data_IF_547954460404
#
_entry.id   IF_547954460404
#
_cell.length_a   1.000
_cell.length_b   1.000
_cell.length_c   1.000
_cell.angle_alpha   90.00
_cell.angle_beta   90.00
_cell.angle_gamma   90.00
#
_symmetry.space_group_name_H-M   'P 1'
#
loop_
_entity.id
_entity.type
_entity.pdbx_description
1 polymer ?
#
# COMPACT_ATOMS: atom_id res chain seq x y z
N UNK A 1 -25.08 27.35 -5.54
CA UNK A 1 -23.73 27.53 -5.26
C UNK A 1 -23.41 29.05 -5.43
N UNK A 2 -23.10 29.11 -3.70
CA UNK A 2 -22.46 31.04 -3.69
C UNK A 2 -21.69 31.16 -4.64
N UNK A 3 -22.15 33.23 -4.24
CA UNK A 3 -21.13 33.67 -5.33
C UNK A 3 -19.84 33.56 -5.20
N UNK A 4 -19.40 33.53 -3.76
CA UNK A 4 -17.85 33.56 -3.54
C UNK A 4 -17.47 31.45 -3.61
N UNK A 5 -18.29 31.04 -3.63
CA UNK A 5 -18.13 29.44 -3.65
C UNK A 5 -17.90 29.73 -5.51
N UNK A 6 -18.56 29.99 -6.10
CA UNK A 6 -18.39 29.80 -7.60
C UNK A 6 -17.02 30.62 -8.07
N UNK A 7 -16.52 31.76 -7.45
CA UNK A 7 -15.52 32.32 -7.59
C UNK A 7 -14.40 31.79 -7.52
N UNK A 8 -14.50 30.60 -6.69
CA UNK A 8 -13.17 30.07 -5.81
C UNK A 8 -13.47 29.02 -6.65
N UNK A 9 -13.82 28.38 -7.57
CA UNK A 9 -14.23 26.95 -8.33
C UNK A 9 -14.22 27.82 -9.86
N UNK A 10 -13.71 28.72 -10.12
CA UNK A 10 -13.86 29.47 -11.40
C UNK A 10 -13.23 28.84 -12.47
N UNK A 11 -11.35 28.46 -12.20
CA UNK A 11 -10.70 27.82 -13.23
C UNK A 11 -10.53 26.12 -13.05
N UNK A 12 -12.03 25.68 -12.43
CA UNK A 12 -12.22 24.40 -12.44
C UNK A 12 -13.40 24.06 -13.57
N UNK A 13 -14.36 24.96 -13.38
CA UNK A 13 -15.25 25.17 -14.01
C UNK A 13 -15.37 25.91 -15.30
N UNK A 14 -14.25 26.18 -15.95
CA UNK A 14 -13.88 26.72 -17.48
C UNK A 14 -13.32 25.76 -17.78
N UNK A 15 -12.90 24.43 -17.44
CA UNK A 15 -12.69 23.02 -17.80
C UNK A 15 -14.06 22.95 -19.02
N UNK A 16 -14.13 22.51 -20.61
CA UNK A 16 -15.20 22.03 -21.00
C UNK A 16 -15.45 20.44 -20.85
N UNK A 17 -14.76 20.13 -20.04
CA UNK A 17 -14.70 18.34 -19.31
C UNK A 17 -15.96 18.43 -18.38
N UNK A 18 -15.62 19.41 -17.17
CA UNK A 18 -15.71 19.94 -15.90
C UNK A 18 -17.57 20.66 -16.02
N UNK A 19 -17.70 21.52 -16.57
CA UNK A 19 -18.14 22.43 -16.79
C UNK A 19 -19.07 22.95 -15.01
N UNK A 20 -20.08 23.62 -15.24
CA UNK A 20 -21.13 23.98 -13.90
C UNK A 20 -21.24 22.44 -13.72
N UNK A 21 -21.60 21.63 -13.88
CA UNK A 21 -21.93 20.51 -14.24
C UNK A 21 -21.26 19.73 -13.04
N UNK A 22 -19.73 19.47 -13.50
CA UNK A 22 -18.82 18.57 -12.69
C UNK A 22 -19.08 19.05 -11.33
N UNK A 23 -18.77 20.46 -11.10
CA UNK A 23 -17.99 21.36 -10.07
C UNK A 23 -19.47 20.87 -9.29
N UNK A 24 -21.00 21.00 -9.60
CA UNK A 24 -21.88 20.33 -8.70
C UNK A 24 -21.84 18.64 -8.04
N UNK A 25 -22.02 18.01 -8.87
CA UNK A 25 -21.45 16.51 -8.86
C UNK A 25 -20.16 16.70 -7.33
N UNK A 26 -18.86 17.38 -7.61
CA UNK A 26 -18.19 17.47 -6.45
C UNK A 26 -18.70 17.85 -5.05
N UNK A 27 -19.47 18.90 -5.60
CA UNK A 27 -20.49 19.66 -4.06
C UNK A 27 -21.42 18.79 -3.43
N UNK A 28 -22.11 17.77 -4.33
CA UNK A 28 -22.71 16.66 -4.45
C UNK A 28 -22.02 15.28 -3.04
N UNK A 29 -20.99 15.10 -4.01
CA UNK A 29 -20.75 13.67 -3.32
C UNK A 29 -19.82 13.71 -2.08
N UNK A 30 -19.73 12.51 -1.80
CA UNK A 30 -19.33 12.20 -0.37
C UNK A 30 -18.46 11.59 -0.14
N UNK A 31 -17.05 11.23 0.07
CA UNK A 31 -15.87 10.52 0.01
C UNK A 31 -15.12 10.63 1.25
N UNK A 32 -15.27 9.40 2.07
CA UNK A 32 -14.00 8.72 2.90
C UNK A 32 -12.85 8.36 2.28
N UNK A 33 -12.26 8.99 3.09
CA UNK A 33 -10.65 9.08 3.38
C UNK A 33 -9.76 8.00 4.44
N UNK A 34 -9.47 6.91 4.30
CA UNK A 34 -8.50 5.86 5.20
C UNK A 34 -7.71 6.23 6.01
N UNK A 35 -7.07 6.76 6.44
CA UNK A 35 -6.01 7.25 6.51
C UNK A 35 -5.43 8.71 6.29
N UNK A 36 -5.06 9.19 7.31
CA UNK A 36 -4.51 10.63 6.98
C UNK A 36 -3.20 10.61 7.47
N UNK A 37 -2.32 9.99 6.99
CA UNK A 37 -0.52 9.71 6.60
C UNK A 37 -0.17 10.44 5.74
N UNK A 38 0.67 9.66 4.90
CA UNK A 38 1.71 10.66 3.58
C UNK A 38 0.90 10.46 2.40
N UNK A 39 0.01 9.28 2.08
CA UNK A 39 -1.14 9.35 1.16
C UNK A 39 -1.94 10.61 1.64
N UNK A 40 -2.61 10.54 2.65
CA UNK A 40 -3.84 10.76 2.97
C UNK A 40 -3.89 12.63 2.86
N UNK A 41 -2.63 12.92 3.33
CA UNK A 41 -2.29 14.38 3.04
C UNK A 41 -2.19 15.20 2.23
N UNK A 42 -2.11 15.26 1.20
CA UNK A 42 -1.72 14.98 -0.08
C UNK A 42 -3.68 15.30 -0.92
N UNK A 43 -3.76 13.82 -0.78
CA UNK A 43 -5.40 13.59 -1.27
C UNK A 43 -6.70 14.22 -0.62
N UNK A 44 -6.39 14.36 0.68
CA UNK A 44 -7.17 15.42 1.52
C UNK A 44 -7.00 16.95 0.92
N UNK A 45 -6.03 17.13 0.81
CA UNK A 45 -5.85 18.72 0.62
C UNK A 45 -6.28 19.07 -0.58
N UNK A 46 -6.08 18.41 -1.58
CA UNK A 46 -6.97 18.42 -3.44
C UNK A 46 -8.39 17.93 -3.47
N UNK A 47 -8.83 17.36 -2.37
CA UNK A 47 -10.33 16.89 -2.55
C UNK A 47 -11.27 17.83 -1.81
N UNK A 48 -10.44 18.34 -0.60
CA UNK A 48 -10.95 19.72 0.07
C UNK A 48 -10.77 21.03 -0.84
N UNK A 49 -9.64 21.24 -2.08
CA UNK A 49 -9.40 22.52 -2.19
C UNK A 49 -10.68 22.24 -3.92
N UNK A 50 -10.84 21.07 -4.22
CA UNK A 50 -12.00 20.72 -5.13
C UNK A 50 -13.30 20.88 -5.19
N UNK A 51 -13.49 21.44 -3.81
CA UNK A 51 -14.65 21.40 -3.60
C UNK A 51 -15.80 20.16 -3.45
N UNK A 52 -15.39 18.97 -3.09
CA UNK A 52 -15.92 17.66 -2.79
C UNK A 52 -16.92 18.06 -1.65
N UNK A 53 -18.14 17.75 -1.70
CA UNK A 53 -19.26 18.40 -0.66
C UNK A 53 -18.93 17.92 1.01
N UNK A 54 -18.52 16.70 0.98
CA UNK A 54 -18.32 15.99 2.46
C UNK A 54 -17.02 15.10 2.24
N UNK A 55 -16.59 15.05 3.43
CA UNK A 55 -15.30 14.29 3.26
C UNK A 55 -15.14 13.80 4.74
N UNK A 56 -14.90 12.65 5.21
CA UNK A 56 -14.77 11.70 6.24
C UNK A 56 -13.28 11.57 6.16
N UNK A 57 -12.26 11.77 7.44
CA UNK A 57 -11.40 10.70 7.80
C UNK A 57 -11.04 9.87 8.66
N UNK A 58 -10.84 8.94 8.39
CA UNK A 58 -10.39 8.23 9.36
C UNK A 58 -9.25 7.47 9.65
N UNK A 59 -8.41 7.75 10.70
CA UNK A 59 -7.90 7.59 11.21
C UNK A 59 -7.69 7.80 13.04
N UNK A 60 -6.32 6.56 13.26
CA UNK A 60 -6.74 6.76 14.87
C UNK A 60 -5.23 7.50 15.79
N UNK A 61 -4.01 7.66 15.06
CA UNK A 61 -2.86 7.94 15.09
C UNK A 61 -3.26 9.12 15.47
N UNK A 62 -1.87 9.79 16.22
CA UNK A 62 -1.39 11.16 16.48
C UNK A 62 -0.49 11.92 15.39
N UNK A 63 -0.30 12.59 15.59
CA UNK A 63 1.18 13.22 14.23
C UNK A 63 1.94 13.24 15.07
N UNK A 64 3.37 12.56 14.40
CA UNK A 64 4.88 12.15 15.18
C UNK A 64 5.75 12.90 14.23
N UNK A 65 6.77 13.54 15.16
CA UNK A 65 8.16 14.08 14.48
C UNK A 65 8.35 13.42 13.48
N UNK A 66 8.46 11.97 13.30
CA UNK A 66 9.27 11.28 12.31
C UNK A 66 8.30 11.02 10.80
N UNK A 67 7.30 11.52 11.08
CA UNK A 67 6.31 11.88 9.88
C UNK A 67 5.92 13.22 9.09
N UNK A 68 6.56 14.07 9.45
CA UNK A 68 6.17 15.06 9.06
C UNK A 68 7.20 15.89 7.75
N UNK A 69 8.04 14.88 7.63
CA UNK A 69 8.77 14.89 5.90
C UNK A 69 7.49 14.19 5.12
N UNK A 70 6.57 13.93 5.29
CA UNK A 70 6.28 13.48 3.92
C UNK A 70 4.56 13.23 4.63
N UNK A 71 3.92 13.63 5.80
CA UNK A 71 2.35 14.23 5.86
C UNK A 71 2.23 15.64 6.16
N UNK A 72 2.40 16.26 4.91
CA UNK A 72 2.50 17.96 4.75
C UNK A 72 1.36 19.14 5.10
N UNK A 73 0.35 17.83 5.64
CA UNK A 73 -0.53 18.61 5.97
C UNK A 73 -0.67 19.48 7.64
N UNK A 74 0.55 18.40 8.16
CA UNK A 74 0.59 19.08 9.64
C UNK A 74 2.24 20.03 9.85
N UNK A 75 1.78 20.20 11.37
CA UNK A 75 3.26 21.39 11.30
C UNK A 75 4.08 20.45 12.36
N UNK A 76 4.80 21.10 12.53
CA UNK A 76 5.55 20.82 14.18
C UNK A 76 4.59 21.27 15.44
N UNK A 77 3.88 22.11 15.41
CA UNK A 77 3.18 22.12 16.90
C UNK A 77 1.86 21.91 16.93
N UNK A 78 1.77 20.64 15.85
CA UNK A 78 0.68 19.49 15.76
C UNK A 78 1.16 18.35 16.47
N UNK A 79 2.28 17.92 16.91
CA UNK A 79 2.72 16.42 17.47
C UNK A 79 2.12 16.33 18.58
N UNK A 80 1.78 14.98 18.34
CA UNK A 80 0.99 14.60 19.37
C UNK A 80 -0.80 14.94 19.47
N UNK A 81 -0.98 15.60 18.67
CA UNK A 81 -2.42 15.98 18.29
C UNK A 81 -2.92 14.84 17.46
N UNK A 82 -4.45 14.38 17.23
CA UNK A 82 -5.51 13.20 16.67
C UNK A 82 -5.22 13.86 15.22
N UNK A 83 -4.52 12.97 14.27
CA UNK A 83 -4.39 12.81 12.81
C UNK A 83 -5.39 13.75 12.18
N UNK A 84 -6.63 12.54 12.45
CA UNK A 84 -8.56 12.80 11.57
C UNK A 84 -8.73 14.30 12.65
N UNK A 85 -8.59 14.72 13.51
CA UNK A 85 -8.96 16.01 14.23
C UNK A 85 -8.47 17.60 13.64
N UNK A 86 -6.82 17.18 13.90
CA UNK A 86 -5.83 18.27 13.44
C UNK A 86 -6.20 18.22 12.07
N UNK A 87 -6.26 17.15 11.01
CA UNK A 87 -6.41 17.20 9.10
C UNK A 87 -8.01 18.38 9.27
N UNK A 88 -8.89 17.58 9.98
CA UNK A 88 -10.01 18.62 9.64
C UNK A 88 -9.91 20.09 9.90
N UNK A 89 -9.77 20.11 11.02
CA UNK A 89 -9.79 21.70 11.88
C UNK A 89 -8.77 22.39 10.18
N UNK A 90 -7.69 21.80 9.72
CA UNK A 90 -6.54 22.62 9.14
C UNK A 90 -7.70 22.41 7.50
N UNK A 91 -7.68 21.37 7.49
CA UNK A 91 -8.92 21.92 5.92
C UNK A 91 -9.91 22.51 5.83
N UNK A 92 -10.62 22.31 6.85
CA UNK A 92 -11.94 23.43 7.50
C UNK A 92 -10.96 25.14 6.80
N UNK A 93 -10.05 25.59 7.40
CA UNK A 93 -9.67 26.44 7.06
C UNK A 93 -9.08 26.50 5.46
N UNK A 94 -9.06 25.77 4.96
CA UNK A 94 -8.59 25.76 3.78
C UNK A 94 -10.24 25.67 2.67
N UNK A 95 -10.79 25.09 2.93
CA UNK A 95 -12.21 25.13 2.32
C UNK A 95 -13.38 25.49 3.33
N UNK A 96 -13.97 26.43 3.43
CA UNK A 96 -15.21 26.63 4.40
C UNK A 96 -16.52 25.87 3.37
N UNK A 97 -16.47 25.39 2.70
CA UNK A 97 -17.98 25.14 1.67
C UNK A 97 -17.31 24.07 1.61
N UNK A 98 -16.97 23.06 2.49
CA UNK A 98 -16.42 21.37 2.64
C UNK A 98 -17.20 21.06 3.34
N UNK A 99 -17.80 20.26 3.71
CA UNK A 99 -18.22 19.35 5.13
C UNK A 99 -17.20 18.19 5.54
N UNK A 100 -16.73 18.72 6.99
CA UNK A 100 -15.39 17.73 6.87
C UNK A 100 -16.13 16.69 8.20
N UNK A 101 -15.89 15.56 8.11
CA UNK A 101 -15.76 14.92 9.15
C UNK A 101 -14.83 14.28 10.14
N UNK A 102 -14.20 14.39 11.24
CA UNK A 102 -13.42 13.76 11.71
C UNK A 102 -13.42 12.11 12.52
N UNK A 103 -12.93 10.91 12.47
CA UNK A 103 -13.26 9.74 12.64
C UNK A 103 -12.12 9.23 13.67
N UNK A 104 -11.62 9.93 14.45
CA UNK A 104 -10.73 9.43 15.24
C UNK A 104 -10.23 7.63 15.67
N UNK A 105 -10.98 7.02 14.83
CA UNK A 105 -11.01 5.37 15.28
C UNK A 105 -10.28 4.83 13.90
N UNK A 106 -9.64 3.64 14.68
CA UNK A 106 -9.39 2.73 13.90
C UNK A 106 -10.37 1.55 12.89
N UNK A 107 -10.44 1.85 11.73
CA UNK A 107 -11.12 0.98 10.87
C UNK A 107 -10.94 -0.81 11.11
N UNK A 108 -12.08 -0.83 11.61
CA UNK A 108 -12.46 -2.43 11.64
C UNK A 108 -13.84 -3.40 11.77
N UNK A 109 -13.77 -4.55 11.16
CA UNK A 109 -14.65 -5.50 11.08
C UNK A 109 -16.41 -4.88 12.06
N UNK A 110 -15.71 -4.09 13.00
CA UNK A 110 -16.82 -4.15 13.61
C UNK A 110 -17.89 -2.93 13.37
N UNK A 111 -16.81 -1.34 13.02
CA UNK A 111 -17.56 -0.09 12.72
C UNK A 111 -17.34 -0.24 11.19
N UNK A 112 -16.81 -1.02 10.29
CA UNK A 112 -16.24 -0.72 9.12
C UNK A 112 -17.78 -0.26 8.12
N UNK A 113 -18.76 -0.83 7.90
CA UNK A 113 -19.85 -0.98 7.60
C UNK A 113 -20.76 -0.12 8.08
N UNK A 114 -20.55 0.18 8.61
CA UNK A 114 -21.66 1.62 9.34
C UNK A 114 -20.86 3.00 8.89
N UNK A 115 -19.36 3.14 8.93
CA UNK A 115 -18.81 3.95 8.97
C UNK A 115 -18.98 3.89 6.87
N UNK A 116 -19.10 3.22 6.38
CA UNK A 116 -18.34 3.45 4.47
C UNK A 116 -19.48 3.42 4.09
N UNK A 117 -20.94 3.03 4.89
CA UNK A 117 -22.16 3.48 4.35
C UNK A 117 -22.66 4.68 3.90
N UNK A 118 -22.48 5.48 5.02
CA UNK A 118 -22.43 7.29 4.61
C UNK A 118 -21.86 8.16 3.47
N UNK A 119 -20.43 6.97 2.63
CA UNK A 119 -19.96 8.18 1.77
C UNK A 119 -19.85 7.39 0.03
N UNK A 120 -20.30 7.87 -0.98
CA UNK A 120 -20.40 7.66 -1.83
C UNK A 120 -19.25 6.55 -2.16
N UNK A 121 -17.62 7.51 -2.46
CA UNK A 121 -16.46 6.63 -2.72
C UNK A 121 -15.72 6.53 -1.21
N UNK A 122 -15.06 5.25 -1.14
CA UNK A 122 -13.77 5.14 -0.52
C UNK A 122 -12.63 5.16 -0.79
N UNK A 123 -12.06 5.85 -0.33
CA UNK A 123 -10.11 6.15 -1.19
C UNK A 123 -9.29 5.48 0.29
N UNK A 124 -8.72 4.47 -0.11
CA UNK A 124 -7.58 3.81 0.97
C UNK A 124 -6.40 4.39 0.83
N UNK A 125 -6.05 5.11 1.88
CA UNK A 125 -4.48 5.66 1.71
C UNK A 125 -3.83 4.68 3.15
N UNK A 126 -4.12 3.68 3.53
CA UNK A 126 -4.17 3.47 4.51
C UNK A 126 -2.13 2.21 4.14
N UNK A 127 -1.41 1.91 5.18
CA UNK A 127 -0.19 1.38 5.37
C UNK A 127 -0.23 0.10 5.24
N UNK A 128 -1.38 -0.59 5.88
CA UNK A 128 -1.05 -1.92 6.31
C UNK A 128 -2.00 -2.68 5.80
N UNK A 129 -1.68 -4.02 5.52
CA UNK A 129 -2.75 -4.70 4.67
C UNK A 129 -4.02 -5.28 5.79
N UNK A 130 -4.06 -5.46 6.37
CA UNK A 130 -5.80 -5.89 6.89
C UNK A 130 -6.68 -4.60 6.57
N UNK A 131 -6.18 -3.76 7.05
CA UNK A 131 -7.49 -2.11 6.41
C UNK A 131 -7.56 -2.41 5.41
N UNK A 132 -6.50 -2.79 4.03
CA UNK A 132 -6.71 -2.63 2.43
C UNK A 132 -7.64 -3.59 2.27
N UNK A 133 -7.37 -4.98 2.76
CA UNK A 133 -8.78 -5.70 2.36
C UNK A 133 -9.93 -5.75 3.15
N UNK A 134 -10.01 -5.41 4.72
CA UNK A 134 -11.10 -4.96 4.94
C UNK A 134 -11.95 -4.31 4.11
N UNK A 135 -11.14 -2.80 3.86
CA UNK A 135 -11.81 -1.83 3.12
C UNK A 135 -12.57 -2.75 2.21
N UNK A 136 -11.77 -3.01 0.93
CA UNK A 136 -12.28 -3.55 -0.43
C UNK A 136 -13.46 -4.64 -0.01
N UNK A 137 -13.24 -5.74 1.26
CA UNK A 137 -14.52 -6.75 1.22
C UNK A 137 -15.53 -5.65 1.72
N UNK A 138 -15.75 -4.66 2.54
CA UNK A 138 -16.93 -4.22 2.78
C UNK A 138 -17.19 -3.26 1.94
N UNK A 139 -16.42 -2.28 0.70
CA UNK A 139 -16.92 -1.57 -0.39
C UNK A 139 -17.45 -2.60 -1.41
N UNK A 140 -16.57 -3.56 -1.69
CA UNK A 140 -17.55 -4.75 -2.32
C UNK A 140 -18.72 -4.94 -2.18
N UNK A 141 -19.51 -5.49 -0.31
CA UNK A 141 -20.45 -5.86 0.10
C UNK A 141 -21.84 -4.23 -0.55
N UNK A 142 -21.25 -3.57 -0.05
CA UNK A 142 -21.67 -2.42 -0.39
C UNK A 142 -21.89 -1.79 -1.74
N UNK A 143 -21.75 -2.37 -2.94
CA UNK A 143 -21.60 -1.73 -4.06
C UNK A 143 -20.73 -0.60 -4.04
N UNK A 144 -19.15 0.30 -3.17
CA UNK A 144 -19.01 1.73 -3.51
C UNK A 144 -17.58 1.18 -4.20
N UNK A 145 -17.64 2.31 -4.75
CA UNK A 145 -15.76 2.18 -5.59
C UNK A 145 -15.03 2.31 -4.27
N UNK A 146 -13.92 1.75 -4.83
CA UNK A 146 -12.35 2.13 -3.87
C UNK A 146 -11.26 2.80 -4.82
N UNK A 147 -10.88 3.44 -4.50
CA UNK A 147 -9.55 4.18 -4.84
C UNK A 147 -8.29 3.57 -3.95
N UNK A 148 -7.27 3.07 -4.63
CA UNK A 148 -6.12 1.97 -3.54
C UNK A 148 -5.35 3.23 -4.26
N UNK A 149 -4.02 3.77 -2.87
CA UNK A 149 -2.73 3.87 -3.19
C UNK A 149 -1.78 3.10 -2.39
N UNK A 150 -0.85 2.80 -2.59
CA UNK A 150 -0.02 2.10 -2.69
C UNK A 150 1.80 2.76 -2.35
N UNK A 151 2.50 2.72 -1.50
CA UNK A 151 4.27 3.00 -1.96
C UNK A 151 5.41 2.20 -1.28
N UNK A 152 6.12 2.09 -1.85
CA UNK A 152 7.41 1.48 -1.08
C UNK A 152 9.00 1.52 -1.82
N UNK A 153 9.39 2.19 -0.90
CA UNK A 153 10.90 3.05 -1.35
C UNK A 153 10.47 4.20 -2.31
N UNK A 154 10.88 3.49 -3.81
CA UNK A 154 10.53 4.72 -4.44
C UNK A 154 9.72 4.50 -5.59
N UNK A 155 8.46 3.24 -5.58
CA UNK A 155 7.86 2.91 -6.33
C UNK A 155 6.23 3.14 -5.69
N UNK A 156 5.42 3.84 -5.93
CA UNK A 156 3.99 3.92 -5.93
C UNK A 156 3.02 3.19 -6.95
N UNK A 157 2.15 2.82 -6.38
CA UNK A 157 0.65 2.19 -7.11
C UNK A 157 -0.59 3.04 -6.79
N UNK A 158 -1.40 3.03 -7.92
CA UNK A 158 -2.75 3.26 -7.83
C UNK A 158 -3.74 2.83 -8.74
N UNK A 159 -4.90 2.73 -8.23
CA UNK A 159 -5.95 1.65 -8.90
C UNK A 159 -7.26 1.79 -8.31
N UNK A 160 -8.54 1.83 -9.55
CA UNK A 160 -9.22 1.67 -8.90
C UNK A 160 -10.23 0.79 -9.05
N UNK A 161 -11.10 0.41 -7.52
CA UNK A 161 -12.01 -0.94 -8.04
C UNK A 161 -13.08 -1.09 -7.56
N UNK A 162 -13.87 -1.91 -7.76
CA UNK A 162 -15.42 -2.31 -7.45
C UNK A 162 -16.14 -0.88 -8.09
N UNK A 163 -15.33 -0.07 -8.97
CA UNK A 163 -16.51 1.01 -10.19
C UNK A 163 -16.99 0.40 -11.32
N UNK A 164 -18.68 0.68 -11.19
CA UNK A 164 -19.24 0.26 -12.13
C UNK A 164 -19.19 -1.05 -12.88
N UNK A 165 -18.96 -2.31 -11.51
CA UNK A 165 -18.70 -3.15 -12.19
C UNK A 165 -17.94 -4.03 -12.28
N UNK A 166 -16.74 -3.32 -12.33
CA UNK A 166 -14.92 -3.52 -12.18
C UNK A 166 -14.55 -4.09 -11.62
N UNK A 167 -13.15 -5.08 -11.70
CA UNK A 167 -12.68 -5.65 -11.03
C UNK A 167 -12.27 -5.03 -9.41
N UNK A 168 -12.21 -6.17 -8.32
CA UNK A 168 -12.20 -5.93 -7.26
C UNK A 168 -10.31 -5.87 -6.43
N UNK A 169 -10.38 -5.38 -5.52
CA UNK A 169 -8.86 -5.39 -4.71
C UNK A 169 -7.96 -6.89 -4.59
N UNK A 170 -9.07 -7.64 -4.32
CA UNK A 170 -8.88 -9.16 -4.32
C UNK A 170 -9.02 -9.92 -6.01
N UNK A 171 -9.03 -9.21 -7.02
CA UNK A 171 -8.93 -9.77 -8.24
C UNK A 171 -7.79 -10.05 -8.74
N UNK A 172 -6.85 -9.28 -8.25
CA UNK A 172 -5.43 -8.18 -8.69
C UNK A 172 -4.53 -8.74 -7.14
N UNK A 173 -4.99 -9.34 -5.91
CA UNK A 173 -4.01 -9.71 -4.62
C UNK A 173 -5.26 -10.57 -3.99
N UNK A 174 -5.08 -11.75 -4.37
CA UNK A 174 -6.21 -12.57 -3.83
C UNK A 174 -6.79 -12.98 -2.74
N UNK A 175 -5.15 -13.29 -1.90
CA UNK A 175 -4.53 -13.04 -0.11
C UNK A 175 -4.27 -12.33 0.52
N UNK A 176 -3.99 -12.13 0.99
CA UNK A 176 -3.10 -11.39 2.03
C UNK A 176 -1.98 -12.04 2.46
N UNK A 177 -0.54 -11.93 1.53
CA UNK A 177 0.52 -12.23 1.73
C UNK A 177 1.02 -12.02 3.14
N UNK A 178 1.68 -12.82 3.96
CA UNK A 178 2.46 -12.47 5.23
C UNK A 178 3.61 -11.49 4.79
N UNK A 179 3.20 -10.62 4.72
CA UNK A 179 4.43 -9.33 4.42
C UNK A 179 4.42 -8.43 4.50
N UNK A 180 6.01 -7.98 5.55
CA UNK A 180 6.47 -6.80 6.26
C UNK A 180 5.49 -5.60 6.00
N UNK A 181 5.48 -4.86 6.89
CA UNK A 181 4.95 -3.59 7.16
C UNK A 181 5.29 -2.81 6.20
N UNK A 182 4.90 -1.81 5.99
CA UNK A 182 6.23 -0.66 4.84
C UNK A 182 7.27 0.18 5.71
N UNK A 183 6.97 -0.04 6.78
CA UNK A 183 8.14 0.83 7.85
C UNK A 183 9.50 0.22 7.80
N UNK A 184 9.72 -0.77 7.21
CA UNK A 184 11.60 -1.36 7.34
C UNK A 184 12.07 -0.85 6.07
N UNK A 185 10.96 -0.29 5.08
CA UNK A 185 11.97 -0.23 3.76
C UNK A 185 12.37 1.71 3.22
N UNK A 186 11.69 2.26 4.31
CA UNK A 186 11.87 3.48 4.18
C UNK A 186 10.82 3.91 2.86
N UNK A 187 10.80 5.22 2.94
CA UNK A 187 9.99 5.72 1.53
C UNK A 187 10.75 7.05 1.53
N UNK A 188 10.90 7.83 0.15
CA UNK A 188 10.85 8.80 -0.33
C UNK A 188 9.90 9.53 0.03
N UNK A 189 10.01 10.79 0.68
CA UNK A 189 9.00 11.61 1.56
C UNK A 189 7.90 12.39 0.39
N UNK A 190 8.58 12.79 -0.87
CA UNK A 190 7.79 13.13 -1.93
C UNK A 190 6.75 12.05 -2.67
N UNK A 191 7.24 11.06 -2.76
CA UNK A 191 6.55 9.56 -3.41
C UNK A 191 4.63 10.05 -3.08
N UNK A 192 4.60 9.87 -1.78
CA UNK A 192 3.20 9.85 -1.03
C UNK A 192 2.28 10.99 -1.55
N UNK A 193 3.14 12.41 -1.91
CA UNK A 193 2.34 13.60 -2.81
C UNK A 193 2.31 13.02 -3.84
N UNK A 194 2.98 12.61 -4.52
CA UNK A 194 2.41 12.00 -6.31
C UNK A 194 1.36 11.64 -5.91
N UNK A 195 1.57 10.17 -5.34
CA UNK A 195 0.55 8.80 -5.22
C UNK A 195 -0.54 9.72 -4.79
N UNK A 196 -1.01 10.34 -3.72
CA UNK A 196 -1.96 10.73 -3.11
C UNK A 196 -2.78 11.86 -4.48
N UNK A 197 -1.82 12.52 -4.75
CA UNK A 197 -2.21 13.57 -6.30
C UNK A 197 -3.14 12.55 -7.41
N UNK A 198 -2.45 11.26 -7.71
CA UNK A 198 -3.09 10.71 -8.61
C UNK A 198 -4.23 9.85 -7.80
N UNK A 199 -4.46 9.56 -6.83
CA UNK A 199 -5.57 9.25 -6.09
C UNK A 199 -6.76 10.05 -6.08
N UNK A 200 -6.40 11.21 -5.77
CA UNK A 200 -7.26 12.55 -5.53
C UNK A 200 -8.12 12.38 -7.10
N UNK A 201 -7.23 12.66 -8.33
CA UNK A 201 -7.48 12.88 -9.43
C UNK A 201 -8.51 11.73 -9.88
N UNK A 202 -8.18 10.18 -9.61
CA UNK A 202 -9.63 9.67 -10.10
C UNK A 202 -10.40 9.40 -9.00
N UNK A 203 -10.93 9.88 -8.10
CA UNK A 203 -11.24 10.49 -7.31
C UNK A 203 -12.71 11.27 -7.94
N UNK A 204 -12.06 12.40 -8.53
CA UNK A 204 -12.70 13.64 -9.24
C UNK A 204 -13.11 13.09 -10.62
N UNK A 205 -12.22 12.46 -11.29
CA UNK A 205 -12.55 11.95 -12.61
C UNK A 205 -13.79 10.77 -12.17
N UNK A 206 -14.08 9.83 -11.24
CA UNK A 206 -15.00 9.21 -11.04
C UNK A 206 -16.43 9.85 -10.55
N UNK A 207 -16.34 11.10 -9.79
CA UNK A 207 -17.45 12.35 -9.39
C UNK A 207 -17.92 12.48 -10.77
N UNK A 208 -17.18 13.51 -11.53
CA UNK A 208 -17.53 13.99 -12.85
C UNK A 208 -18.08 13.48 -13.70
N UNK A 209 -17.72 11.92 -13.82
CA UNK A 209 -17.75 11.56 -14.89
C UNK A 209 -17.33 11.18 -16.34
N UNK A 210 -15.69 11.98 -15.94
CA UNK A 210 -14.87 12.61 -17.04
C UNK A 210 -13.65 11.55 -17.30
N UNK A 211 -12.99 11.77 -18.26
CA UNK A 211 -11.86 11.24 -18.93
C UNK A 211 -12.06 9.33 -18.63
N UNK A 212 -10.68 8.93 -18.38
CA UNK A 212 -10.71 7.18 -18.39
C UNK A 212 -10.33 7.28 -16.91
N UNK A 213 -10.81 6.32 -15.99
CA UNK A 213 -10.50 6.04 -14.74
C UNK A 213 -9.52 4.97 -14.84
N UNK A 214 -8.66 4.82 -13.91
CA UNK A 214 -7.97 3.70 -13.51
C UNK A 214 -8.75 2.20 -13.10
N UNK A 215 -9.73 1.85 -13.63
CA UNK A 215 -10.56 0.80 -13.28
C UNK A 215 -10.26 -0.85 -13.97
N UNK A 216 -9.91 -1.41 -13.16
CA UNK A 216 -8.71 -2.55 -13.73
C UNK A 216 -7.55 -2.21 -14.31
N UNK A 217 -7.02 -0.98 -14.02
CA UNK A 217 -5.47 -1.03 -14.38
C UNK A 217 -4.75 -0.18 -12.57
N UNK A 218 -3.66 -0.93 -13.18
CA UNK A 218 -2.83 -0.90 -12.18
C UNK A 218 -1.97 -0.08 -12.29
N UNK A 219 -1.88 1.41 -12.09
CA UNK A 219 -0.71 2.52 -12.51
C UNK A 219 0.26 1.89 -11.41
N UNK A 220 1.87 1.71 -12.18
CA UNK A 220 2.79 1.89 -11.02
C UNK A 220 3.52 2.90 -11.88
N UNK A 221 4.40 3.74 -10.84
CA UNK A 221 4.99 4.79 -11.15
C UNK A 221 6.23 4.57 -9.95
N UNK A 222 7.41 4.42 -10.35
CA UNK A 222 9.04 4.45 -10.30
C UNK A 222 9.72 5.72 -10.13
N UNK A 223 9.85 6.12 -9.61
CA UNK A 223 10.27 8.00 -9.26
C UNK A 223 11.66 8.09 -8.93
N UNK A 224 12.58 6.79 -8.81
CA UNK A 224 14.15 6.34 -8.73
C UNK A 224 13.96 6.80 -10.35
N UNK A 225 13.54 5.83 -11.27
CA UNK A 225 14.20 5.97 -12.75
C UNK A 225 12.83 6.31 -13.70
N UNK A 226 11.81 7.37 -13.18
CA UNK A 226 11.02 8.31 -13.88
C UNK A 226 9.88 7.17 -14.79
N UNK A 227 9.90 5.83 -14.74
CA UNK A 227 9.05 5.07 -15.11
C UNK A 227 7.76 5.39 -14.59
N UNK A 228 6.69 4.96 -15.79
CA UNK A 228 4.82 4.75 -15.52
C UNK A 228 4.87 3.60 -16.34
N UNK A 229 4.64 2.70 -15.91
CA UNK A 229 3.75 1.41 -16.28
C UNK A 229 2.17 1.49 -16.03
N UNK A 230 1.22 0.56 -16.74
CA UNK A 230 0.36 0.67 -16.47
C UNK A 230 0.05 -1.09 -16.58
N UNK A 231 -0.94 -2.13 -15.72
CA UNK A 231 -1.43 -3.68 -16.17
C UNK A 231 -2.47 -3.61 -15.73
N UNK A 232 -3.20 -4.49 -16.96
CA UNK A 232 -4.43 -4.50 -17.12
C UNK A 232 -5.05 -5.53 -16.41
N UNK A 233 -6.09 -5.68 -15.78
CA UNK A 233 -6.30 -6.75 -15.04
C UNK A 233 -7.80 -7.58 -14.92
N UNK A 234 -8.46 -8.06 -14.85
CA UNK A 234 -10.35 -8.53 -14.95
C UNK A 234 -10.89 -8.95 -14.03
N UNK A 235 -11.79 -8.96 -13.85
CA UNK A 235 -13.14 -8.88 -12.98
C UNK A 235 -12.69 -10.37 -13.12
N UNK A 236 -12.42 -11.04 -11.86
CA UNK A 236 -12.48 -12.41 -11.64
C UNK A 236 -13.61 -12.89 -10.67
N UNK A 237 -14.45 -13.68 -10.92
CA UNK A 237 -15.86 -13.55 -10.30
C UNK A 237 -15.17 -15.08 -9.48
N UNK A 238 -14.91 -15.84 -8.55
CA UNK A 238 -14.50 -16.82 -7.90
C UNK A 238 -15.89 -17.65 -8.74
N UNK A 239 -15.20 -18.39 -9.20
CA UNK A 239 -16.71 -20.00 -9.42
C UNK A 239 -16.85 -20.58 -8.31
N UNK A 240 -17.92 -20.51 -7.87
CA UNK A 240 -18.70 -21.09 -6.62
C UNK A 240 -18.61 -22.84 -7.43
N UNK A 241 -17.42 -23.43 -7.35
CA UNK A 241 -16.94 -24.74 -7.42
C UNK A 241 -17.05 -25.17 -6.20
N UNK A 242 -18.25 -25.86 -5.42
CA UNK A 242 -18.24 -26.82 -4.30
C UNK A 242 -16.72 -26.69 -3.61
N UNK A 243 -16.42 -26.00 -2.82
CA UNK A 243 -15.56 -25.66 -1.90
C UNK A 243 -16.13 -26.06 -0.68
N UNK A 244 -16.04 -27.54 -0.20
CA UNK A 244 -16.79 -27.89 1.01
C UNK A 244 -15.43 -27.54 1.89
N UNK A 245 -15.57 -26.71 2.97
CA UNK A 245 -14.90 -26.49 3.87
C UNK A 245 -13.71 -27.10 4.51
N UNK A 246 -12.59 -26.69 3.42
CA UNK A 246 -11.32 -27.31 4.06
C UNK A 246 -10.76 -26.37 5.03
N UNK A 247 -10.32 -27.68 6.15
CA UNK A 247 -10.30 -26.85 7.40
C UNK A 247 -9.07 -25.92 7.14
N UNK A 248 -8.69 -25.23 7.85
CA UNK A 248 -7.20 -24.72 7.97
C UNK A 248 -6.26 -25.00 7.51
N UNK A 249 -5.12 -25.09 6.49
CA UNK A 249 -4.09 -25.78 6.31
C UNK A 249 -3.23 -25.75 7.87
N UNK A 250 -3.25 -26.60 8.74
CA UNK A 250 -2.22 -25.96 9.54
C UNK A 250 -1.03 -26.40 8.78
N UNK A 251 -0.15 -25.45 9.10
CA UNK A 251 1.12 -24.62 8.19
C UNK A 251 1.99 -25.92 7.73
N UNK A 252 1.88 -25.75 6.50
CA UNK A 252 3.00 -27.40 5.93
C UNK A 252 4.50 -26.82 6.07
N UNK A 253 5.21 -27.25 6.81
CA UNK A 253 6.35 -26.41 6.83
C UNK A 253 7.46 -26.79 5.26
N UNK A 254 7.40 -25.85 4.82
CA UNK A 254 8.52 -25.29 3.69
C UNK A 254 9.35 -26.35 3.73
N UNK A 255 9.23 -27.32 2.74
CA UNK A 255 10.47 -28.48 2.56
C UNK A 255 12.04 -27.46 2.36
N UNK A 256 11.97 -26.49 1.65
CA UNK A 256 13.41 -25.61 1.51
C UNK A 256 13.64 -24.47 2.60
N UNK A 257 12.70 -24.50 3.89
CA UNK A 257 12.82 -23.80 5.30
C UNK A 257 13.87 -24.56 6.07
N UNK A 258 15.29 -24.19 6.42
CA UNK A 258 16.07 -25.00 7.19
C UNK A 258 16.14 -24.15 8.63
N UNK A 259 15.93 -25.49 9.69
CA UNK A 259 16.23 -24.64 10.55
C UNK A 259 17.36 -24.49 11.34
N UNK A 260 17.73 -23.57 13.01
CA UNK A 260 18.79 -23.01 13.41
C UNK A 260 19.64 -24.69 13.71
N UNK A 261 19.29 -25.23 14.38
CA UNK A 261 19.80 -26.52 14.83
C UNK A 261 20.06 -26.98 13.83
N UNK A 262 19.27 -27.42 13.21
CA UNK A 262 19.44 -28.32 11.83
C UNK A 262 20.77 -27.97 10.97
N UNK A 263 20.99 -26.79 10.62
CA UNK A 263 22.17 -26.04 10.05
C UNK A 263 23.00 -26.30 10.67
N UNK A 264 22.93 -25.92 11.69
CA UNK A 264 24.19 -26.28 12.64
C UNK A 264 24.77 -27.76 12.78
N UNK A 265 24.05 -28.56 12.62
CA UNK A 265 24.36 -30.02 13.04
C UNK A 265 25.15 -30.27 11.30
N UNK A 266 24.19 -30.16 10.10
CA UNK A 266 25.16 -30.51 9.13
C UNK A 266 26.19 -29.64 8.56
N UNK A 267 26.59 -28.43 9.39
CA UNK A 267 27.42 -27.37 9.21
C UNK A 267 28.85 -27.77 9.82
N UNK A 268 28.76 -28.96 11.15
CA UNK A 268 29.65 -29.39 11.95
C UNK A 268 30.48 -30.51 11.27
N UNK A 269 29.34 -31.23 10.21
CA UNK A 269 29.49 -32.44 9.42
C UNK A 269 30.74 -31.89 8.22
N UNK A 270 30.20 -31.22 7.41
CA UNK A 270 30.43 -30.47 6.25
C UNK A 270 30.88 -28.99 6.03
N UNK A 271 31.40 -28.55 6.74
CA UNK A 271 31.61 -26.77 7.07
C UNK A 271 31.68 -26.05 5.47
N UNK A 272 32.47 -27.12 4.87
CA UNK A 272 33.20 -26.41 3.45
C UNK A 272 31.86 -27.02 2.27
N UNK A 273 30.96 -27.55 2.64
CA UNK A 273 29.65 -27.75 1.36
C UNK A 273 28.77 -26.34 1.55
N UNK A 274 29.05 -25.26 2.82
CA UNK A 274 27.83 -24.72 2.91
C UNK A 274 28.17 -23.39 2.55
N UNK A 275 27.49 -22.42 1.77
CA UNK A 275 26.95 -20.96 1.61
C UNK A 275 26.06 -20.36 2.65
N UNK A 276 26.98 -19.56 3.61
CA UNK A 276 25.59 -18.87 4.05
C UNK A 276 25.27 -17.54 3.53
N UNK A 277 24.17 -16.94 2.87
CA UNK A 277 24.35 -15.58 2.68
C UNK A 277 23.12 -14.60 3.08
N UNK A 278 23.75 -14.29 4.26
CA UNK A 278 22.55 -12.80 4.83
C UNK A 278 22.37 -11.98 4.07
N UNK A 279 21.09 -11.84 3.63
CA UNK A 279 20.10 -10.91 2.68
C UNK A 279 19.63 -9.60 3.10
N UNK A 280 19.99 -9.66 4.56
CA UNK A 280 19.45 -8.36 4.97
C UNK A 280 20.19 -7.13 4.15
N UNK A 281 20.03 -6.45 5.07
CA UNK A 281 20.47 -4.39 4.74
C UNK A 281 22.13 -4.84 5.26
N UNK A 282 22.96 -4.10 4.96
CA UNK A 282 24.64 -4.03 5.60
C UNK A 282 24.55 -3.72 6.56
N UNK A 283 23.66 -2.47 7.26
CA UNK A 283 23.93 -2.38 8.70
C UNK A 283 22.75 -3.37 9.31
N UNK A 284 22.31 -3.80 9.76
CA UNK A 284 21.80 -5.21 10.09
C UNK A 284 22.71 -5.88 10.35
N UNK A 285 23.73 -6.29 9.16
CA UNK A 285 24.49 -7.57 9.18
C UNK A 285 25.88 -6.66 10.06
N UNK A 286 25.98 -5.82 10.03
CA UNK A 286 27.15 -5.27 10.85
C UNK A 286 27.01 -5.04 12.38
N UNK A 287 25.55 -4.96 12.88
CA UNK A 287 24.93 -4.90 14.19
C UNK A 287 25.39 -6.28 14.83
N UNK A 288 24.71 -7.44 14.38
CA UNK A 288 24.48 -8.73 14.54
C UNK A 288 25.37 -9.45 13.38
N UNK A 289 26.61 -9.37 13.68
CA UNK A 289 27.29 -10.47 12.80
C UNK A 289 27.02 -12.08 12.97
N UNK A 290 26.52 -12.07 11.62
CA UNK A 290 26.15 -13.62 11.50
C UNK A 290 26.80 -14.30 10.66
N UNK A 291 27.46 -15.06 11.16
CA UNK A 291 28.47 -16.39 10.14
C UNK A 291 28.13 -16.28 8.77
N UNK A 292 28.88 -15.75 7.44
CA UNK A 292 28.54 -15.73 6.46
C UNK A 292 29.11 -14.52 5.49
N UNK A 293 28.49 -14.68 4.27
CA UNK A 293 28.84 -12.81 3.76
C UNK A 293 27.62 -12.58 3.51
N UNK A 294 27.03 -11.25 3.55
CA UNK A 294 25.79 -10.43 3.37
C UNK A 294 26.25 -9.93 1.77
N UNK A 295 24.90 -10.44 1.36
CA UNK A 295 24.22 -9.83 0.07
C UNK A 295 22.82 -9.31 0.22
N UNK A 296 22.46 -7.82 0.51
CA UNK A 296 21.15 -7.01 0.55
C UNK A 296 20.57 -8.07 -0.38
N UNK A 297 19.39 -8.42 -0.51
CA UNK A 297 18.34 -8.89 -1.46
C UNK A 297 18.16 -8.04 -2.49
N UNK A 298 18.27 -6.62 -2.32
CA UNK A 298 18.12 -5.97 -4.22
C UNK A 298 19.55 -6.42 -4.81
N UNK A 299 20.55 -6.32 -4.07
CA UNK A 299 21.88 -6.72 -4.94
C UNK A 299 21.68 -8.22 -5.38
N UNK A 300 21.13 -8.99 -4.75
CA UNK A 300 20.95 -10.33 -5.05
C UNK A 300 21.33 -10.64 -6.30
N UNK A 301 20.16 -10.43 -7.23
CA UNK A 301 19.81 -10.73 -8.59
C UNK A 301 20.82 -10.15 -9.56
N UNK A 302 21.74 -9.37 -9.54
CA UNK A 302 23.19 -9.16 -10.08
C UNK A 302 24.31 -10.02 -9.53
N UNK A 303 24.33 -10.40 -8.73
CA UNK A 303 25.34 -11.22 -7.82
C UNK A 303 25.32 -12.56 -8.03
N UNK A 304 24.01 -13.17 -7.89
CA UNK A 304 23.51 -14.96 -7.89
C UNK A 304 24.15 -15.31 -8.96
N UNK A 305 24.59 -14.92 -10.26
CA UNK A 305 25.13 -15.83 -11.22
C UNK A 305 26.72 -15.85 -11.30
N UNK A 306 27.16 -15.29 -10.05
CA UNK A 306 28.54 -15.56 -9.52
C UNK A 306 28.97 -15.87 -8.63
N UNK A 307 27.89 -17.08 -8.01
CA UNK A 307 28.17 -17.57 -6.54
C UNK A 307 28.28 -18.47 -6.74
N UNK A 308 29.74 -19.39 -6.02
CA UNK A 308 30.09 -20.97 -6.42
C UNK A 308 29.39 -22.07 -6.33
N UNK A 309 29.71 -22.77 -7.67
CA UNK A 309 28.76 -23.57 -8.10
C UNK A 309 29.35 -24.87 -7.01
N UNK A 310 28.12 -26.03 -7.08
CA UNK A 310 28.36 -27.08 -6.21
C UNK A 310 28.00 -26.84 -4.34
N UNK A 311 28.01 -25.84 -4.00
CA UNK A 311 27.55 -25.38 -2.69
C UNK A 311 26.30 -25.33 -2.51
N UNK A 312 25.55 -26.11 -1.03
CA UNK A 312 24.55 -25.70 -0.72
C UNK A 312 23.88 -24.30 -0.03
N UNK A 313 23.62 -23.49 -0.31
CA UNK A 313 23.18 -22.24 -0.39
C UNK A 313 21.76 -22.12 0.88
N UNK A 314 22.39 -20.96 2.02
CA UNK A 314 21.39 -21.13 2.91
C UNK A 314 21.23 -19.32 2.98
N UNK A 315 20.19 -19.03 2.45
CA UNK A 315 19.84 -17.44 2.93
C UNK A 315 19.14 -17.30 4.02
N UNK A 316 19.98 -16.20 4.85
CA UNK A 316 19.13 -15.66 5.97
C UNK A 316 18.65 -14.33 5.76
N UNK A 317 17.34 -13.97 6.67
CA UNK A 317 17.00 -13.15 6.94
C UNK A 317 16.53 -13.03 8.64
N UNK A 318 15.63 -12.06 8.85
CA UNK A 318 15.40 -12.11 10.70
C UNK A 318 13.97 -12.84 10.54
N UNK A 319 13.46 -11.96 9.60
CA UNK A 319 11.69 -12.32 9.87
C UNK A 319 11.54 -13.88 8.65
N UNK A 320 12.43 -14.49 7.73
CA UNK A 320 12.25 -15.16 6.85
C UNK A 320 11.90 -15.16 5.64
N UNK A 321 11.23 -13.13 5.24
CA UNK A 321 10.64 -12.85 4.41
C UNK A 321 11.83 -12.85 2.91
N UNK A 322 12.62 -12.16 3.29
CA UNK A 322 13.55 -11.78 1.94
C UNK A 322 14.32 -12.85 2.20
N UNK A 323 14.95 -14.15 2.98
CA UNK A 323 15.29 -15.21 2.71
C UNK A 323 14.63 -16.13 2.06
N UNK A 324 13.08 -16.56 2.10
CA UNK A 324 12.07 -16.89 1.48
C UNK A 324 12.56 -16.94 -0.03
N UNK A 325 12.29 -15.08 -0.40
CA UNK A 325 12.63 -14.61 -1.83
C UNK A 325 13.70 -15.18 -2.43
N UNK A 326 15.09 -14.79 -1.31
CA UNK A 326 16.19 -14.73 -2.24
C UNK A 326 16.23 -16.59 -2.40
N UNK A 327 16.11 -17.15 -1.78
CA UNK A 327 15.54 -18.61 -2.46
C UNK A 327 15.25 -19.20 -3.73
N UNK A 328 13.85 -18.40 -3.43
CA UNK A 328 12.72 -18.62 -5.02
C UNK A 328 13.93 -17.85 -6.31
N UNK A 329 14.42 -16.70 -5.91
CA UNK A 329 15.43 -15.87 -7.19
C UNK A 329 16.51 -17.10 -7.26
N UNK A 330 17.27 -18.12 -6.38
CA UNK A 330 18.04 -18.83 -6.63
C UNK A 330 17.44 -20.15 -7.27
N UNK A 331 16.32 -20.46 -7.27
CA UNK A 331 15.61 -21.67 -7.67
C UNK A 331 15.43 -21.77 -9.54
N UNK A 332 15.97 -22.77 -10.31
CA UNK A 332 16.22 -22.90 -11.37
C UNK A 332 17.55 -21.99 -11.71
N UNK A 333 18.30 -21.71 -11.17
CA UNK A 333 19.87 -21.69 -11.93
C UNK A 333 20.76 -22.59 -11.54
N UNK A 334 21.68 -22.72 -12.98
CA UNK A 334 22.54 -23.53 -12.46
C UNK A 334 23.99 -23.26 -11.50
N UNK A 335 23.57 -23.81 -10.29
CA UNK A 335 24.13 -23.43 -9.17
C UNK A 335 25.05 -25.29 -8.62
N UNK A 336 23.99 -25.69 -9.06
CA UNK A 336 24.67 -27.47 -8.89
C UNK A 336 24.51 -28.12 -7.21
N UNK A 337 23.76 -26.93 -6.31
CA UNK A 337 23.60 -27.19 -5.21
C UNK A 337 22.49 -27.37 -4.63
N UNK A 338 22.09 -27.60 -3.33
CA UNK A 338 20.52 -27.52 -2.49
C UNK A 338 20.50 -26.11 -2.00
N UNK A 339 19.41 -25.12 -2.02
CA UNK A 339 18.87 -24.34 -2.01
C UNK A 339 18.17 -24.35 -0.26
N UNK A 340 18.29 -23.84 0.51
CA UNK A 340 17.40 -23.56 1.56
C UNK A 340 16.79 -21.89 2.09
N UNK A 341 16.12 -21.80 2.63
CA UNK A 341 15.90 -20.25 3.43
C UNK A 341 16.16 -20.74 4.96
N UNK A 342 16.38 -19.54 5.64
CA UNK A 342 16.34 -19.68 7.37
C UNK A 342 15.67 -18.13 7.68
N UNK A 343 15.33 -18.42 8.97
CA UNK A 343 14.86 -17.06 9.53
C UNK A 343 15.01 -17.09 11.27
N UNK A 344 15.65 -16.05 11.81
CA UNK A 344 16.02 -15.87 13.23
C UNK A 344 14.70 -16.62 13.83
N UNK A 345 15.02 -17.79 15.11
CA UNK A 345 14.78 -18.20 15.86
C UNK A 345 14.23 -17.49 17.23
#
# INVERSE_FOLDING_TARGET
>A
MEPLERKRYIRQITLPEMGLDGQQKLKQASVLVIGAGGLGCPLLQYLTAAGVGTIGVVDDDTVDVTNLHRQILYSAADVGKSKAITAVEKLSQMNPFVKLHALPVRLDEQNAEEILTGYDIVVDGSDNFPTRYLANDVCVRLSKPLVFGSILRFEGQVSVFNYKGGPTYRCLFPEAEEGDNCEVAGVLGILPGIIGSYMANEVIKMICNIGETLSGKLLVINTLYNTTNIFSFNRVIPQVSDVQPTPSPRAASDPNQLAFSEYTTRLAVNPEQFLFIDVREEYEFEEDFTAGINIPLPDLPEKIDNLPSGKTIVFYCRSGVRSKVAAKLATGRKFGGEIYWMKEE
#
